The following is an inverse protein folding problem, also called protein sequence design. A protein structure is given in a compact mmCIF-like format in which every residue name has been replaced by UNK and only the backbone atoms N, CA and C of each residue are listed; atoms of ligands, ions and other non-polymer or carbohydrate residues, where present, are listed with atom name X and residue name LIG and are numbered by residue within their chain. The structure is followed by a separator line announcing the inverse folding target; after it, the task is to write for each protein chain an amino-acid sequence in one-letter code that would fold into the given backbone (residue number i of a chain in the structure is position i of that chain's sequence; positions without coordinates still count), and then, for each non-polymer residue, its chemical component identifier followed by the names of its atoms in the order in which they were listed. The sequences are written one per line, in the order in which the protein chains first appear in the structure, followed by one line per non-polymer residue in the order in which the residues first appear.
data_IF_602617740784
#
_entry.id   IF_602617740784
#
_cell.length_a   1.000
_cell.length_b   1.000
_cell.length_c   1.000
_cell.angle_alpha   90.00
_cell.angle_beta   90.00
_cell.angle_gamma   90.00
#
_symmetry.space_group_name_H-M   'P 1'
#
loop_
_entity.id
_entity.type
_entity.pdbx_description
1 polymer ?
#
# COMPACT_ATOMS: atom_id res chain seq x y z
N UNK A 1 2.22 -31.31 40.33
CA UNK A 1 3.34 -30.29 39.62
C UNK A 1 2.08 -29.57 39.14
N UNK A 2 1.65 -28.46 39.93
CA UNK A 2 -0.07 -27.96 39.33
C UNK A 2 -0.21 -26.85 38.42
N UNK A 3 -1.36 -27.66 37.58
CA UNK A 3 -1.35 -26.71 36.33
C UNK A 3 -1.99 -25.36 36.52
N UNK A 4 -0.99 -24.57 35.88
CA UNK A 4 -1.73 -23.27 36.56
C UNK A 4 -2.44 -22.37 34.82
N UNK A 5 -3.61 -22.85 35.07
CA UNK A 5 -4.36 -21.66 33.55
C UNK A 5 -4.60 -20.57 33.45
N UNK A 6 -3.54 -19.87 31.94
CA UNK A 6 -3.21 -18.63 32.12
C UNK A 6 -4.96 -18.58 31.37
N UNK A 7 -5.81 -17.78 31.98
CA UNK A 7 -7.01 -17.05 31.87
C UNK A 7 -6.50 -15.52 30.65
N UNK A 8 -6.62 -15.74 29.43
CA UNK A 8 -6.63 -14.50 28.74
C UNK A 8 -7.44 -13.69 29.00
N UNK A 9 -7.53 -12.62 29.43
CA UNK A 9 -8.34 -11.28 29.92
C UNK A 9 -8.84 -10.69 28.06
N UNK A 10 -9.92 -11.33 27.50
CA UNK A 10 -10.29 -10.12 26.20
C UNK A 10 -10.31 -8.75 26.54
N UNK A 11 -10.25 -7.95 26.88
CA UNK A 11 -10.72 -6.64 26.92
C UNK A 11 -11.71 -6.59 25.79
N UNK A 12 -13.22 -6.13 25.92
CA UNK A 12 -13.94 -5.91 24.89
C UNK A 12 -13.59 -4.52 24.90
N UNK A 13 -13.09 -3.78 24.05
CA UNK A 13 -12.95 -2.60 23.89
C UNK A 13 -14.38 -2.35 22.91
N UNK A 14 -15.26 -1.73 23.01
CA UNK A 14 -16.80 -1.39 22.79
C UNK A 14 -16.36 -0.38 21.85
N UNK A 15 -16.34 -0.55 20.40
CA UNK A 15 -16.42 0.66 19.56
C UNK A 15 -17.52 1.43 19.63
N UNK A 16 -17.94 2.08 20.26
CA UNK A 16 -19.34 3.17 20.16
C UNK A 16 -19.39 4.09 18.92
N UNK A 17 -20.28 3.55 17.89
CA UNK A 17 -20.11 4.40 16.72
C UNK A 17 -21.56 4.99 16.98
N UNK A 18 -21.43 6.48 16.78
CA UNK A 18 -22.25 7.14 16.91
C UNK A 18 -23.85 6.52 15.96
N UNK A 19 -24.62 6.61 15.99
CA UNK A 19 -26.05 5.84 15.58
C UNK A 19 -25.98 7.15 14.32
N UNK A 20 -26.73 6.81 13.07
CA UNK A 20 -26.49 7.59 12.16
C UNK A 20 -27.47 8.62 12.44
N UNK A 21 -27.18 9.85 12.49
CA UNK A 21 -28.30 10.96 12.94
C UNK A 21 -28.52 12.05 11.89
N UNK A 22 -28.27 11.95 10.63
CA UNK A 22 -28.00 12.87 9.49
C UNK A 22 -28.44 11.83 8.55
N UNK A 23 -29.17 12.32 6.95
CA UNK A 23 -29.62 12.28 5.99
C UNK A 23 -29.12 12.42 4.65
N UNK A 24 -28.39 11.70 4.03
CA UNK A 24 -27.67 12.63 2.46
C UNK A 24 -28.15 12.83 1.88
N UNK A 25 -28.04 13.59 0.49
CA UNK A 25 -29.27 14.31 -0.22
C UNK A 25 -29.48 12.90 -1.25
N UNK A 26 -28.97 11.61 -0.87
CA UNK A 26 -29.03 10.21 -1.91
C UNK A 26 -29.80 9.93 -0.95
N UNK A 27 -30.03 10.04 0.27
CA UNK A 27 -31.17 9.30 1.39
C UNK A 27 -30.13 8.51 1.71
N UNK A 28 -28.80 8.64 2.03
CA UNK A 28 -27.83 7.29 2.49
C UNK A 28 -27.87 8.44 4.16
N UNK A 29 -27.71 7.31 5.13
CA UNK A 29 -27.96 7.32 6.49
C UNK A 29 -26.28 7.55 6.73
N UNK A 30 -25.63 8.58 7.67
CA UNK A 30 -24.60 9.00 8.36
C UNK A 30 -24.21 9.66 9.60
N UNK A 31 -23.88 9.42 10.53
CA UNK A 31 -23.07 9.80 11.95
C UNK A 31 -22.74 11.27 11.54
N UNK A 32 -22.19 11.68 10.76
CA UNK A 32 -22.17 13.37 10.90
C UNK A 32 -22.28 13.99 9.26
N UNK A 33 -22.70 14.97 9.03
CA UNK A 33 -23.47 15.57 7.89
C UNK A 33 -22.10 15.67 6.89
N UNK A 34 -21.04 15.72 7.61
CA UNK A 34 -19.59 16.40 6.64
C UNK A 34 -19.22 14.84 5.84
N UNK A 35 -19.50 13.77 6.18
CA UNK A 35 -19.50 12.70 5.52
C UNK A 35 -20.48 12.09 4.24
N UNK A 36 -21.03 13.08 3.88
CA UNK A 36 -22.24 13.07 2.71
C UNK A 36 -21.60 13.17 2.08
N UNK A 37 -20.02 14.33 1.92
CA UNK A 37 -19.27 14.99 0.75
C UNK A 37 -18.72 13.78 -0.06
N UNK A 38 -18.20 12.24 0.71
CA UNK A 38 -17.59 11.71 0.33
C UNK A 38 -18.10 10.48 -0.25
N UNK A 39 -19.18 10.36 -0.37
CA UNK A 39 -20.08 9.70 -1.09
C UNK A 39 -20.30 9.93 -2.58
N UNK A 40 -20.37 10.92 -2.96
CA UNK A 40 -20.37 11.70 -4.43
C UNK A 40 -18.56 11.43 -4.78
N UNK A 41 -18.49 11.35 -4.09
CA UNK A 41 -16.53 11.71 -4.13
C UNK A 41 -16.36 9.85 -4.62
N UNK A 42 -16.50 9.68 -3.52
CA UNK A 42 -16.33 7.48 -4.10
C UNK A 42 -16.55 6.86 -5.40
N UNK A 43 -17.73 7.99 -5.58
CA UNK A 43 -18.97 7.35 -6.75
C UNK A 43 -18.10 7.81 -7.84
N UNK A 44 -17.16 8.89 -7.87
CA UNK A 44 -16.65 9.65 -9.07
C UNK A 44 -15.14 8.79 -8.93
N UNK A 45 -14.47 8.58 -8.10
CA UNK A 45 -13.26 8.45 -8.26
C UNK A 45 -13.14 7.10 -8.61
N UNK A 46 -14.27 6.12 -8.39
CA UNK A 46 -14.32 4.52 -9.08
C UNK A 46 -14.75 4.95 -10.31
N UNK A 47 -15.95 6.07 -10.88
CA UNK A 47 -16.37 5.95 -12.30
C UNK A 47 -14.95 6.22 -13.11
N UNK A 48 -14.59 7.68 -12.92
CA UNK A 48 -13.15 8.10 -13.39
C UNK A 48 -11.89 7.50 -13.55
N UNK A 49 -11.60 7.04 -12.19
CA UNK A 49 -10.35 6.30 -12.44
C UNK A 49 -9.90 4.67 -12.10
N UNK A 50 -10.42 4.45 -10.77
CA UNK A 50 -10.69 3.02 -10.60
C UNK A 50 -11.17 2.16 -11.64
N UNK A 51 -12.57 2.32 -11.90
CA UNK A 51 -13.38 1.83 -12.62
C UNK A 51 -13.34 0.45 -11.50
N UNK A 52 -13.35 0.31 -10.77
CA UNK A 52 -14.09 -0.85 -9.59
C UNK A 52 -12.94 -1.73 -10.07
N UNK A 53 -11.64 -1.54 -10.53
CA UNK A 53 -10.08 -2.46 -9.98
C UNK A 53 -9.52 -2.33 -9.43
N UNK A 54 -8.57 -3.27 -9.16
CA UNK A 54 -7.25 -2.98 -7.97
C UNK A 54 -6.10 -3.18 -8.84
N UNK A 55 -6.07 -2.18 -10.02
CA UNK A 55 -4.82 -1.97 -11.31
C UNK A 55 -4.14 -0.74 -10.83
N UNK A 56 -3.36 0.10 -11.65
CA UNK A 56 -2.44 0.77 -11.63
C UNK A 56 -2.91 2.17 -11.08
N UNK A 57 -4.08 2.81 -11.64
CA UNK A 57 -4.34 3.58 -10.84
C UNK A 57 -4.83 3.98 -9.16
N UNK A 58 -5.09 2.51 -9.25
CA UNK A 58 -5.53 1.75 -7.41
C UNK A 58 -4.06 1.59 -6.68
N UNK A 59 -3.35 1.17 -7.35
CA UNK A 59 -1.71 1.54 -7.02
C UNK A 59 -1.21 2.25 -6.40
N UNK A 60 -1.26 2.95 -7.52
CA UNK A 60 -0.46 4.68 -7.39
C UNK A 60 -0.98 5.95 -6.14
N UNK A 61 -2.28 5.46 -6.16
CA UNK A 61 -3.20 6.20 -5.49
C UNK A 61 -2.58 5.71 -3.88
N UNK A 62 -2.41 4.70 -3.71
CA UNK A 62 -2.27 3.69 -2.58
C UNK A 62 -0.84 4.24 -1.87
N UNK A 63 -0.01 3.94 -3.28
CA UNK A 63 1.64 4.79 -2.88
C UNK A 63 1.33 6.17 -2.41
N UNK A 64 0.71 6.78 -3.06
CA UNK A 64 0.56 8.54 -2.34
C UNK A 64 -0.04 8.84 -1.22
N UNK A 65 -0.76 7.71 -0.36
CA UNK A 65 -0.87 7.69 0.82
C UNK A 65 -0.24 7.67 1.78
N UNK A 66 1.17 6.67 1.13
CA UNK A 66 2.30 6.31 2.35
C UNK A 66 3.49 7.96 2.15
N UNK A 67 3.33 8.23 1.03
CA UNK A 67 4.44 9.25 0.16
C UNK A 67 3.56 10.59 1.21
N UNK A 68 2.58 10.97 1.08
CA UNK A 68 1.82 12.55 1.97
C UNK A 68 2.21 11.91 3.70
N UNK A 69 1.55 10.94 3.80
CA UNK A 69 1.89 10.76 5.15
C UNK A 69 2.90 10.33 5.94
N UNK A 70 3.60 9.70 5.69
CA UNK A 70 4.85 9.45 6.07
C UNK A 70 6.00 10.52 6.31
N UNK A 71 5.91 11.86 4.99
CA UNK A 71 6.70 12.87 5.17
C UNK A 71 6.43 13.79 6.08
N UNK A 72 6.81 13.59 7.76
CA UNK A 72 6.97 14.23 8.53
C UNK A 72 7.87 14.04 9.44
N UNK A 73 8.29 14.56 10.50
CA UNK A 73 9.36 14.33 11.24
C UNK A 73 9.55 14.52 12.75
N UNK A 74 9.34 13.85 13.88
CA UNK A 74 9.21 14.16 15.37
C UNK A 74 10.64 14.79 15.53
N UNK A 75 12.01 14.27 15.43
CA UNK A 75 12.79 14.79 15.28
C UNK A 75 13.44 16.17 14.87
N UNK A 76 12.92 16.56 13.56
CA UNK A 76 13.13 18.22 12.87
C UNK A 76 11.98 18.75 13.10
N UNK A 77 10.92 18.36 13.79
CA UNK A 77 9.49 19.00 14.00
C UNK A 77 9.03 19.91 12.71
N UNK A 78 7.91 20.27 12.79
CA UNK A 78 6.58 20.72 12.47
C UNK A 78 7.26 21.43 10.74
N UNK A 79 8.53 22.16 10.75
CA UNK A 79 8.88 22.44 9.51
C UNK A 79 9.09 21.58 8.14
N UNK A 80 9.51 20.05 8.79
CA UNK A 80 10.04 19.35 8.10
C UNK A 80 9.10 18.50 7.27
N UNK A 81 8.00 18.87 7.22
CA UNK A 81 6.43 17.87 6.72
C UNK A 81 5.36 18.18 7.73
N UNK A 82 4.22 18.05 7.09
CA UNK A 82 2.64 17.91 8.52
C UNK A 82 2.40 16.60 8.16
N UNK A 83 3.15 15.65 7.27
CA UNK A 83 1.75 14.06 7.26
C UNK A 83 1.22 14.02 6.48
N UNK A 84 0.29 13.53 6.55
CA UNK A 84 -0.73 13.38 6.41
C UNK A 84 -1.92 14.35 5.82
N UNK A 85 -1.17 15.15 5.11
CA UNK A 85 -1.87 16.49 5.34
C UNK A 85 -1.54 16.98 3.73
N UNK A 86 -1.96 16.17 2.83
CA UNK A 86 -2.19 16.86 1.87
C UNK A 86 -1.00 17.80 0.58
N UNK A 87 -0.01 17.64 1.15
CA UNK A 87 1.03 18.47 0.79
C UNK A 87 1.51 18.28 -0.99
N UNK A 88 1.51 17.10 -1.36
CA UNK A 88 1.66 17.07 -2.31
C UNK A 88 0.76 17.07 -3.55
N UNK A 89 -0.75 17.82 -2.92
CA UNK A 89 -1.48 18.46 -3.63
C UNK A 89 -1.23 19.83 -3.75
N UNK A 90 -1.34 19.94 -2.81
CA UNK A 90 -0.71 22.12 -2.79
C UNK A 90 0.39 22.50 -2.95
N UNK A 91 1.23 21.56 -2.72
CA UNK A 91 3.13 22.20 -4.09
C UNK A 91 3.45 20.96 -4.75
N UNK A 92 2.51 20.74 -5.76
CA UNK A 92 2.93 19.59 -6.60
C UNK A 92 4.15 19.73 -7.94
N UNK A 93 4.74 20.74 -7.73
CA UNK A 93 5.92 21.11 -8.08
C UNK A 93 7.35 21.17 -7.38
N UNK A 94 7.03 20.57 -5.72
CA UNK A 94 8.28 19.96 -4.69
C UNK A 94 8.35 18.91 -4.81
N UNK A 95 7.27 18.40 -3.64
CA UNK A 95 7.73 16.78 -3.19
C UNK A 95 7.93 15.95 -4.01
N UNK A 96 6.79 15.71 -5.71
CA UNK A 96 6.76 14.69 -6.65
C UNK A 96 8.29 14.85 -7.26
N UNK A 97 9.09 15.93 -7.35
CA UNK A 97 10.23 15.95 -7.79
C UNK A 97 11.74 15.68 -7.15
N UNK A 98 11.37 14.73 -5.85
CA UNK A 98 12.16 14.17 -4.89
C UNK A 98 12.27 12.99 -5.77
N UNK A 99 13.55 12.69 -5.67
CA UNK A 99 14.04 11.30 -5.98
C UNK A 99 13.44 10.05 -5.83
N UNK A 100 12.95 10.02 -4.42
CA UNK A 100 12.17 9.07 -3.70
C UNK A 100 10.63 9.04 -4.05
N UNK A 101 10.79 10.31 -4.41
CA UNK A 101 9.13 10.20 -5.01
C UNK A 101 8.83 10.29 -6.60
N UNK A 102 9.92 9.61 -7.13
CA UNK A 102 9.46 9.22 -8.95
C UNK A 102 8.74 8.53 -9.03
N UNK A 103 7.53 9.32 -10.10
CA UNK A 103 6.16 8.31 -10.20
C UNK A 103 5.24 8.52 -9.64
N UNK A 104 5.53 9.71 -8.73
CA UNK A 104 4.24 10.03 -7.59
C UNK A 104 3.41 10.74 -8.70
N UNK A 105 3.86 11.39 -9.44
CA UNK A 105 3.20 12.49 -9.88
C UNK A 105 1.97 12.46 -11.04
N UNK A 106 2.22 11.10 -11.36
CA UNK A 106 1.05 10.00 -11.90
C UNK A 106 -0.23 10.82 -10.85
N UNK A 107 -0.07 9.89 -9.92
CA UNK A 107 -0.97 9.74 -8.83
C UNK A 107 -1.97 11.06 -8.22
N UNK A 108 -0.78 12.05 -8.17
CA UNK A 108 -0.92 13.63 -8.31
C UNK A 108 -1.52 13.98 -9.19
N UNK A 109 -1.56 14.06 -10.29
CA UNK A 109 -2.15 14.72 -11.31
C UNK A 109 -3.63 14.08 -11.71
N UNK A 110 -3.46 12.82 -11.19
CA UNK A 110 -5.08 11.70 -11.71
C UNK A 110 -5.79 12.44 -10.44
N UNK A 111 -5.53 13.06 -9.42
CA UNK A 111 -6.52 12.91 -7.95
C UNK A 111 -6.47 14.63 -7.89
N UNK A 112 -5.53 15.52 -8.30
CA UNK A 112 -5.72 17.27 -7.86
C UNK A 112 -7.35 17.47 -8.53
N UNK A 113 -7.80 17.25 -10.12
CA UNK A 113 -9.14 17.58 -10.69
C UNK A 113 -10.29 17.40 -9.83
N UNK A 114 -10.24 16.30 -8.89
CA UNK A 114 -11.31 15.91 -8.18
C UNK A 114 -11.26 17.22 -6.63
N UNK A 115 -10.56 17.48 -6.19
CA UNK A 115 -10.72 19.14 -5.14
C UNK A 115 -11.36 19.98 -5.86
N UNK A 116 -10.99 20.34 -7.29
CA UNK A 116 -11.98 21.22 -8.14
C UNK A 116 -13.22 21.05 -7.81
N UNK A 117 -13.54 19.74 -8.26
CA UNK A 117 -15.18 18.97 -8.43
C UNK A 117 -15.45 18.79 -6.68
N UNK A 118 -14.96 19.01 -5.81
CA UNK A 118 -15.59 18.67 -4.42
C UNK A 118 -14.53 19.68 -3.74
N UNK A 119 -15.25 21.00 -3.45
CA UNK A 119 -14.15 22.28 -2.94
C UNK A 119 -14.51 21.88 -1.69
N UNK A 120 -15.19 21.19 -0.85
CA UNK A 120 -15.61 20.94 0.65
C UNK A 120 -14.74 20.02 1.32
N UNK A 121 -14.02 18.88 0.58
CA UNK A 121 -13.08 18.35 1.04
C UNK A 121 -11.55 19.05 0.55
N UNK A 122 -10.83 18.56 1.78
CA UNK A 122 -9.44 18.86 1.74
C UNK A 122 -8.30 18.06 1.18
N UNK A 123 -6.84 18.61 0.89
CA UNK A 123 -6.50 17.88 0.16
C UNK A 123 -5.70 16.58 0.79
N UNK A 124 -6.11 16.55 1.86
CA UNK A 124 -5.20 15.63 3.05
C UNK A 124 -6.13 14.78 2.90
N UNK A 125 -7.54 15.35 3.27
CA UNK A 125 -8.89 13.98 3.01
C UNK A 125 -9.00 13.38 1.94
N UNK A 126 -8.99 14.19 0.91
CA UNK A 126 -8.44 13.47 -0.63
C UNK A 126 -8.05 12.13 -0.96
N UNK A 127 -6.58 12.53 -0.32
CA UNK A 127 -5.88 11.54 -0.38
C UNK A 127 -6.14 10.19 -0.31
N UNK A 128 -6.32 10.51 1.76
CA UNK A 128 -6.58 9.47 2.48
C UNK A 128 -7.79 8.41 2.21
N UNK A 129 -8.78 9.33 1.80
CA UNK A 129 -10.09 8.89 1.19
C UNK A 129 -9.87 7.88 0.35
N UNK A 130 -9.48 8.19 -1.15
CA UNK A 130 -9.11 8.07 -2.30
C UNK A 130 -8.19 6.55 -1.98
N UNK A 131 -7.30 6.55 -1.17
CA UNK A 131 -6.75 5.11 -0.95
C UNK A 131 -7.54 4.52 0.01
N UNK A 132 -8.99 4.68 0.32
CA UNK A 132 -9.45 3.62 0.74
C UNK A 132 -10.57 3.02 -0.13
N UNK A 133 -10.84 4.03 -1.11
CA UNK A 133 -11.29 3.52 -2.19
C UNK A 133 -10.81 2.79 -3.41
N UNK A 134 -9.41 3.13 -3.41
CA UNK A 134 -8.32 2.38 -4.05
C UNK A 134 -8.81 0.39 -3.43
N UNK A 135 -8.17 0.37 -2.05
CA UNK A 135 -8.00 -0.81 -1.32
C UNK A 135 -9.33 -1.54 -1.61
N UNK A 136 -10.87 -0.56 -1.41
CA UNK A 136 -11.47 -1.75 -1.13
C UNK A 136 -12.16 -2.29 -2.77
N UNK A 137 -11.32 -1.73 -4.02
CA UNK A 137 -11.58 -2.48 -4.93
C UNK A 137 -10.50 -4.13 -4.90
N UNK A 138 -9.32 -4.23 -4.07
CA UNK A 138 -8.68 -5.39 -4.19
C UNK A 138 -8.88 -6.30 -3.54
N UNK A 139 -9.28 -7.57 -3.90
CA UNK A 139 -10.30 -9.06 -3.03
C UNK A 139 -8.94 -9.18 -1.79
N UNK A 140 -9.43 -8.63 -0.88
CA UNK A 140 -8.74 -9.40 0.76
C UNK A 140 -8.35 -8.49 0.87
N UNK A 141 -8.45 -6.98 1.04
CA UNK A 141 -8.09 -5.69 1.58
C UNK A 141 -9.18 -5.87 2.56
N UNK A 142 -8.49 -5.08 3.58
CA UNK A 142 -9.90 -4.84 5.14
C UNK A 142 -10.34 -3.64 4.30
N UNK A 143 -11.07 -3.46 5.19
CA UNK A 143 -12.02 -2.14 4.83
C UNK A 143 -11.49 -1.16 6.41
N UNK A 144 -10.77 0.07 5.36
CA UNK A 144 -9.89 0.89 6.31
C UNK A 144 -11.08 1.62 7.24
N UNK A 145 -10.13 2.51 8.37
CA UNK A 145 -10.95 3.47 9.15
C UNK A 145 -10.34 4.44 8.06
N UNK A 146 -11.73 5.77 8.02
CA UNK A 146 -11.62 7.12 7.39
C UNK A 146 -11.87 7.90 8.34
N UNK A 147 -10.92 8.94 8.76
CA UNK A 147 -11.38 9.96 9.79
C UNK A 147 -11.26 11.60 8.87
N UNK A 148 -11.90 11.94 8.37
CA UNK A 148 -12.01 13.43 7.82
C UNK A 148 -12.02 14.59 9.14
N UNK A 149 -11.22 15.75 7.99
CA UNK A 149 -11.50 17.32 8.95
C UNK A 149 -9.85 17.16 8.94
N UNK A 150 -8.79 16.76 7.98
CA UNK A 150 -7.42 17.23 8.19
C UNK A 150 -7.08 18.88 7.57
N UNK A 151 -7.04 19.88 7.71
CA UNK A 151 -6.78 21.42 7.30
C UNK A 151 -5.60 21.03 6.00
N UNK A 152 -5.76 21.53 4.82
CA UNK A 152 -4.55 21.81 4.00
C UNK A 152 -3.55 22.10 4.19
N UNK A 153 -2.49 21.62 3.84
CA UNK A 153 -1.34 21.95 4.23
C UNK A 153 -0.14 23.17 4.09
N UNK A 154 -0.45 23.56 4.46
CA UNK A 154 0.57 25.24 4.95
C UNK A 154 2.10 25.19 4.25
N UNK A 155 2.73 24.05 4.14
CA UNK A 155 4.37 24.19 3.43
C UNK A 155 4.31 22.63 2.76
N UNK A 156 5.22 22.42 1.94
CA UNK A 156 5.96 21.08 1.37
C UNK A 156 6.56 20.25 2.99
N UNK A 157 6.42 19.44 2.25
CA UNK A 157 7.68 18.46 3.21
C UNK A 157 9.28 18.78 2.98
N UNK A 158 9.89 18.25 3.33
CA UNK A 158 11.56 18.54 3.38
C UNK A 158 11.82 16.91 2.18
N UNK A 159 13.09 16.93 1.59
CA UNK A 159 13.62 15.65 0.90
C UNK A 159 14.13 15.11 1.93
N UNK A 160 14.14 13.73 1.74
CA UNK A 160 14.77 12.45 2.54
C UNK A 160 13.85 12.08 3.55
N UNK A 161 12.42 12.33 3.60
CA UNK A 161 11.54 11.25 4.58
C UNK A 161 10.95 10.24 3.98
N UNK A 162 10.99 10.24 2.77
CA UNK A 162 10.88 8.43 2.31
C UNK A 162 11.67 7.59 2.19
N UNK A 163 11.27 6.52 2.70
CA UNK A 163 12.33 5.41 2.65
C UNK A 163 12.28 4.96 1.14
N UNK A 164 13.25 4.39 0.79
CA UNK A 164 13.99 4.06 -0.20
C UNK A 164 14.41 2.77 -0.42
N UNK A 165 14.55 1.93 -1.50
CA UNK A 165 14.28 0.55 -1.97
C UNK A 165 16.04 0.21 -1.38
N UNK A 166 16.58 1.15 -1.49
CA UNK A 166 18.27 0.93 -1.30
C UNK A 166 18.80 0.88 0.35
N UNK A 167 17.58 1.62 1.31
CA UNK A 167 18.00 1.56 2.61
C UNK A 167 18.20 0.31 3.38
N UNK A 168 19.01 0.34 4.17
CA UNK A 168 19.08 -0.50 5.06
C UNK A 168 18.18 -0.66 6.35
N UNK A 169 17.47 -1.86 6.83
CA UNK A 169 16.44 -2.04 7.36
C UNK A 169 16.53 -1.13 8.91
N UNK A 170 17.78 -0.68 9.32
CA UNK A 170 18.05 0.15 10.73
C UNK A 170 17.55 1.58 9.90
N UNK A 171 18.22 2.17 9.14
CA UNK A 171 17.40 3.38 8.77
C UNK A 171 15.96 3.33 8.59
N UNK A 172 15.34 2.27 7.99
CA UNK A 172 13.75 2.21 8.07
C UNK A 172 13.20 2.40 8.82
N UNK A 173 14.01 0.93 9.96
CA UNK A 173 12.91 1.17 11.21
C UNK A 173 13.00 2.44 12.45
N UNK A 174 14.19 3.20 11.60
CA UNK A 174 14.68 4.54 12.35
C UNK A 174 13.77 5.98 11.56
N UNK A 175 13.29 5.67 10.53
CA UNK A 175 13.18 6.45 9.93
C UNK A 175 11.01 6.37 10.17
N UNK A 176 10.46 5.33 9.94
CA UNK A 176 9.29 4.77 10.73
C UNK A 176 9.06 5.73 12.24
N UNK A 177 10.28 4.76 13.40
CA UNK A 177 10.10 5.57 14.46
C UNK A 177 9.85 6.98 14.72
N UNK A 178 10.73 7.79 13.56
CA UNK A 178 10.83 9.53 13.59
C UNK A 178 9.39 9.46 13.12
N UNK A 179 8.64 9.18 12.40
CA UNK A 179 7.42 9.89 11.48
C UNK A 179 6.22 9.80 12.61
N UNK A 180 6.10 8.80 12.83
CA UNK A 180 5.03 8.09 13.52
C UNK A 180 5.05 7.00 14.98
N UNK A 181 6.38 7.02 15.78
CA UNK A 181 6.70 6.06 16.59
C UNK A 181 5.93 4.49 16.09
N UNK A 182 6.48 4.18 14.92
CA UNK A 182 5.66 2.62 14.20
C UNK A 182 6.92 1.98 14.85
N UNK A 183 5.94 0.46 15.35
CA UNK A 183 7.13 -0.35 15.56
C UNK A 183 7.42 -1.22 14.13
N UNK A 184 8.65 -2.07 14.36
CA UNK A 184 9.23 -2.87 13.86
C UNK A 184 7.90 -4.24 12.92
N UNK A 185 6.88 -4.10 13.96
CA UNK A 185 5.57 -4.78 13.40
C UNK A 185 4.47 -4.05 12.69
N UNK A 186 4.38 -2.62 13.08
CA UNK A 186 3.83 -2.08 12.20
C UNK A 186 4.46 -1.55 10.65
N UNK A 187 5.55 -1.35 10.80
CA UNK A 187 6.36 -1.24 9.66
C UNK A 187 5.82 -2.39 8.64
N UNK A 188 6.59 -3.96 8.65
CA UNK A 188 5.69 -5.14 8.44
C UNK A 188 4.68 -5.15 7.74
N UNK A 189 3.62 -4.60 8.81
CA UNK A 189 2.42 -4.55 8.34
C UNK A 189 1.82 -4.17 7.31
N UNK A 190 2.41 -2.39 6.88
CA UNK A 190 2.67 -1.94 6.36
C UNK A 190 2.86 -2.36 4.34
N UNK A 191 3.89 -2.62 4.92
CA UNK A 191 4.22 -3.44 3.53
C UNK A 191 3.57 -4.60 2.85
N UNK A 192 2.51 -5.11 3.68
CA UNK A 192 1.48 -6.09 2.98
C UNK A 192 0.52 -4.75 1.84
N UNK A 193 1.00 -3.58 2.30
CA UNK A 193 0.11 -3.09 0.44
C UNK A 193 1.60 -3.26 -0.68
N UNK A 194 2.25 -4.32 -0.62
CA UNK A 194 2.97 -4.62 -1.80
C UNK A 194 2.89 -5.95 -2.36
N UNK A 195 1.69 -6.73 -1.62
CA UNK A 195 0.78 -7.41 -2.65
C UNK A 195 -0.08 -6.57 -3.11
N UNK A 196 0.05 -5.74 -3.73
CA UNK A 196 -0.66 -5.10 -5.05
C UNK A 196 -0.40 -3.38 -5.01
N UNK A 197 0.97 -3.92 -5.53
CA UNK A 197 2.21 -3.12 -6.23
C UNK A 197 3.22 -3.58 -6.99
N UNK A 198 3.52 -2.92 -8.35
CA UNK A 198 4.14 -2.77 -9.23
C UNK A 198 5.49 -1.67 -9.04
N UNK A 199 6.31 -1.48 -9.89
CA UNK A 199 7.61 -0.90 -10.05
C UNK A 199 7.40 -0.11 -11.47
N UNK A 200 7.81 1.43 -11.79
CA UNK A 200 8.15 1.37 -13.08
C UNK A 200 9.15 1.99 -13.43
N UNK A 201 10.02 2.82 -12.25
CA UNK A 201 10.98 3.55 -11.89
C UNK A 201 12.49 3.03 -11.38
N UNK A 202 12.24 2.12 -11.19
CA UNK A 202 13.38 1.11 -10.03
C UNK A 202 14.45 0.63 -11.58
N UNK A 203 13.66 -0.05 -12.56
CA UNK A 203 14.49 -0.53 -13.50
C UNK A 203 13.68 0.50 -14.76
N UNK A 204 14.63 1.51 -15.44
CA UNK A 204 13.69 2.02 -16.96
C UNK A 204 13.63 1.49 -18.06
N UNK A 205 14.66 -0.12 -18.10
CA UNK A 205 13.95 -0.49 -19.17
C UNK A 205 12.32 -1.27 -19.54
N UNK A 206 11.81 -1.75 -17.99
CA UNK A 206 10.70 -2.37 -18.27
C UNK A 206 9.55 -1.73 -17.29
N UNK A 207 8.30 -1.47 -17.18
CA UNK A 207 7.46 -1.14 -16.51
C UNK A 207 6.78 -2.06 -15.79
N UNK A 208 5.77 -1.42 -15.03
CA UNK A 208 4.83 -1.97 -13.56
C UNK A 208 5.23 -4.02 -13.65
N UNK A 209 6.67 -3.73 -13.20
CA UNK A 209 6.88 -5.02 -12.60
C UNK A 209 6.50 -5.35 -11.18
N UNK A 210 5.89 -6.45 -11.36
CA UNK A 210 4.92 -6.63 -9.88
C UNK A 210 5.37 -7.03 -8.72
N UNK A 211 5.72 -7.06 -7.54
CA UNK A 211 6.54 -7.19 -6.46
C UNK A 211 6.08 -9.05 -5.61
N UNK A 212 4.45 -9.43 -6.64
CA UNK A 212 4.44 -10.86 -5.92
C UNK A 212 3.79 -10.69 -7.18
N UNK A 213 3.10 -12.71 -7.33
CA UNK A 213 2.49 -12.91 -8.51
C UNK A 213 0.88 -12.89 -8.48
N UNK A 214 0.63 -11.84 -7.72
CA UNK A 214 -0.95 -11.75 -7.81
C UNK A 214 -1.34 -9.94 -7.45
N UNK A 215 -0.50 -8.92 -8.24
CA UNK A 215 -0.60 -8.42 -8.71
C UNK A 215 -1.80 -7.37 -8.00
N UNK A 216 -3.36 -7.83 -8.00
CA UNK A 216 -4.19 -7.53 -8.00
C UNK A 216 -5.31 -7.98 -6.91
N UNK A 217 -4.77 -8.43 -5.83
CA UNK A 217 -5.08 -9.10 -4.95
C UNK A 217 -4.90 -9.19 -3.73
N UNK A 218 -5.33 -8.81 -2.67
CA UNK A 218 -4.74 -8.51 -1.28
C UNK A 218 -4.75 -9.45 0.02
N UNK A 219 -3.79 -10.36 -0.88
CA UNK A 219 -3.29 -11.76 -0.09
C UNK A 219 -1.83 -11.64 -0.09
N UNK A 220 -1.05 -12.80 0.83
CA UNK A 220 -0.12 -12.54 1.03
C UNK A 220 1.08 -13.50 0.89
N UNK A 221 0.81 -13.45 -0.92
CA UNK A 221 1.81 -13.93 -1.74
C UNK A 221 3.11 -13.16 -1.54
N UNK A 222 3.14 -11.63 -1.56
CA UNK A 222 4.43 -11.04 -1.20
C UNK A 222 5.30 -11.59 0.15
N UNK A 223 4.47 -12.11 1.05
CA UNK A 223 5.61 -12.62 2.30
C UNK A 223 6.08 -13.89 2.25
N UNK A 224 5.43 -14.79 1.15
CA UNK A 224 5.97 -15.88 0.90
C UNK A 224 7.31 -15.62 -0.21
N UNK A 225 7.05 -15.07 -1.31
CA UNK A 225 7.69 -14.87 -2.66
C UNK A 225 8.91 -14.26 -2.33
N UNK A 226 8.77 -12.93 -1.35
CA UNK A 226 10.26 -12.36 -0.89
C UNK A 226 11.11 -13.76 0.27
N UNK A 227 10.75 -14.77 0.23
CA UNK A 227 11.43 -15.55 1.38
C UNK A 227 12.28 -16.70 0.07
N UNK A 228 11.57 -16.51 -1.00
CA UNK A 228 12.16 -17.21 -2.15
C UNK A 228 13.76 -17.10 -2.26
N UNK A 229 14.45 -17.81 -3.06
CA UNK A 229 15.97 -17.85 -3.07
C UNK A 229 16.08 -16.76 -4.75
N UNK A 230 16.61 -15.93 -5.01
CA UNK A 230 16.43 -15.36 -6.15
C UNK A 230 17.17 -16.41 -7.45
N UNK A 231 16.47 -15.90 -8.67
CA UNK A 231 17.34 -17.08 -9.72
C UNK A 231 17.42 -15.81 -10.87
N UNK A 232 17.57 -14.74 -10.87
CA UNK A 232 17.35 -13.60 -12.12
C UNK A 232 16.93 -12.01 -11.39
N UNK A 233 16.83 -11.13 -12.64
CA UNK A 233 16.02 -9.97 -12.72
C UNK A 233 15.19 -9.91 -13.83
N UNK A 234 13.95 -9.36 -13.83
CA UNK A 234 12.79 -9.30 -14.57
C UNK A 234 13.67 -8.14 -15.96
N UNK A 235 14.58 -7.20 -15.44
CA UNK A 235 14.71 -6.62 -16.32
C UNK A 235 16.60 -6.40 -16.38
N UNK A 236 17.29 -5.52 -15.82
CA UNK A 236 18.58 -5.35 -15.81
C UNK A 236 18.86 -5.94 -15.12
N UNK A 237 20.39 -5.78 -14.24
CA UNK A 237 21.03 -6.59 -13.12
C UNK A 237 21.66 -5.31 -12.44
N UNK A 238 21.39 -4.39 -12.40
CA UNK A 238 22.28 -2.87 -12.03
C UNK A 238 21.85 -1.44 -11.72
N UNK A 239 20.45 -2.08 -11.16
CA UNK A 239 19.33 -1.29 -10.64
C UNK A 239 19.57 -0.92 -8.91
N UNK A 240 19.87 0.39 -8.47
CA UNK A 240 19.72 0.68 -7.06
C UNK A 240 18.43 0.14 -6.72
N UNK A 241 18.68 -0.51 -5.27
CA UNK A 241 17.56 -1.22 -4.55
C UNK A 241 16.52 -1.93 -5.32
N UNK A 242 17.57 -2.86 -6.20
CA UNK A 242 16.76 -4.14 -6.82
C UNK A 242 17.39 -5.23 -6.45
N UNK A 243 17.26 -6.29 -5.79
CA UNK A 243 18.07 -7.84 -5.70
C UNK A 243 17.53 -8.91 -6.51
N UNK A 244 18.04 -9.94 -7.03
CA UNK A 244 17.32 -11.19 -7.84
C UNK A 244 16.06 -11.84 -7.16
N UNK A 245 14.77 -11.68 -8.15
CA UNK A 245 13.67 -12.05 -8.21
C UNK A 245 13.56 -13.50 -8.14
N UNK A 246 12.79 -13.78 -7.68
CA UNK A 246 12.58 -15.64 -7.50
C UNK A 246 11.57 -16.16 -9.12
N UNK A 247 10.96 -15.03 -9.24
CA UNK A 247 10.05 -15.05 -10.69
C UNK A 247 10.49 -13.87 -11.64
N UNK A 248 11.28 -14.08 -12.25
CA UNK A 248 11.91 -13.10 -13.49
C UNK A 248 11.27 -13.21 -14.96
N UNK A 249 10.47 -13.75 -14.83
CA UNK A 249 10.04 -14.10 -16.24
C UNK A 249 8.88 -13.39 -16.99
N UNK A 250 9.34 -12.49 -17.81
CA UNK A 250 8.40 -11.43 -18.06
C UNK A 250 8.29 -11.92 -19.71
N UNK A 251 7.22 -11.22 -21.03
CA UNK A 251 7.39 -11.47 -21.69
C UNK A 251 7.89 -10.11 -23.05
N UNK A 252 7.97 -9.21 -22.09
CA UNK A 252 8.51 -8.06 -22.60
C UNK A 252 9.13 -8.15 -23.99
N UNK A 253 10.25 -8.85 -23.68
CA UNK A 253 11.18 -9.09 -25.13
C UNK A 253 10.73 -9.67 -26.29
N UNK A 254 9.47 -9.92 -25.41
CA UNK A 254 8.72 -10.98 -27.00
C UNK A 254 6.69 -9.55 -27.55
N UNK A 255 7.85 -8.63 -26.73
CA UNK A 255 6.00 -7.79 -27.40
C UNK A 255 5.12 -8.12 -26.61
N UNK A 256 5.09 -9.12 -25.43
CA UNK A 256 3.72 -8.63 -24.63
C UNK A 256 4.52 -7.78 -23.97
N UNK A 257 3.77 -7.32 -22.31
CA UNK A 257 3.65 -6.33 -21.14
C UNK A 257 3.34 -7.19 -19.80
N UNK A 258 3.37 -8.82 -19.93
CA UNK A 258 3.51 -9.26 -18.81
C UNK A 258 5.05 -9.39 -18.15
N UNK A 259 5.24 -8.62 -17.14
CA UNK A 259 6.62 -8.03 -16.91
C UNK A 259 6.39 -8.96 -15.57
N UNK A 260 8.19 -9.84 -15.35
CA UNK A 260 8.39 -10.64 -14.20
C UNK A 260 8.47 -9.86 -13.01
N UNK A 261 8.24 -10.62 -12.16
CA UNK A 261 8.22 -10.31 -10.46
C UNK A 261 9.58 -9.75 -10.43
N UNK A 262 9.57 -7.98 -9.60
CA UNK A 262 10.88 -7.73 -9.21
C UNK A 262 10.80 -7.61 -7.66
N UNK A 263 12.02 -7.71 -7.10
CA UNK A 263 12.09 -7.74 -5.56
C UNK A 263 13.05 -6.60 -5.26
N UNK A 264 12.61 -5.67 -4.39
CA UNK A 264 13.12 -5.01 -3.88
C UNK A 264 13.66 -5.23 -2.42
N UNK A 265 15.00 -4.58 -2.48
CA UNK A 265 16.59 -4.74 -1.71
C UNK A 265 15.92 -4.42 0.33
N UNK A 266 15.06 -3.30 0.08
CA UNK A 266 14.67 -3.11 1.45
C UNK A 266 13.15 -4.37 2.06
N UNK A 267 12.91 -4.51 1.18
CA UNK A 267 11.98 -6.59 1.06
C UNK A 267 12.35 -7.43 1.73
N UNK A 268 13.56 -7.34 0.95
CA UNK A 268 14.54 -8.75 0.86
C UNK A 268 15.10 -8.57 2.03
N UNK A 269 15.47 -7.49 3.03
CA UNK A 269 16.29 -7.04 3.97
C UNK A 269 15.29 -7.36 5.33
N UNK A 270 14.08 -6.61 5.22
CA UNK A 270 12.85 -6.87 6.02
C UNK A 270 13.15 -8.35 6.78
N UNK A 271 12.47 -9.23 5.18
CA UNK A 271 12.28 -10.31 5.51
C UNK A 271 13.20 -11.31 5.97
N UNK A 272 14.70 -10.71 6.08
CA UNK A 272 15.75 -11.67 6.72
C UNK A 272 16.68 -11.18 8.04
N UNK A 273 16.19 -10.07 8.34
CA UNK A 273 16.51 -9.37 9.65
C UNK A 273 15.87 -9.62 10.74
N UNK A 274 16.91 -10.25 11.95
CA UNK A 274 16.21 -10.48 13.40
C UNK A 274 15.27 -9.83 13.90
N UNK A 275 15.02 -8.25 13.73
CA UNK A 275 13.99 -7.38 13.82
C UNK A 275 12.62 -7.75 13.42
N UNK A 276 12.77 -8.43 12.09
CA UNK A 276 11.43 -8.38 11.49
C UNK A 276 11.25 -9.56 10.99
N UNK A 277 12.19 -10.60 10.78
CA UNK A 277 11.85 -11.72 10.00
C UNK A 277 10.88 -12.55 10.43
N UNK A 278 10.47 -12.68 11.74
CA UNK A 278 9.28 -13.25 12.59
C UNK A 278 8.01 -12.55 11.84
N UNK A 279 8.11 -11.42 11.97
CA UNK A 279 6.74 -11.00 11.59
C UNK A 279 6.43 -11.01 10.35
N UNK A 280 7.23 -10.92 9.36
CA UNK A 280 6.95 -11.18 7.58
C UNK A 280 6.78 -12.69 8.08
N UNK A 281 7.61 -13.43 7.81
CA UNK A 281 7.28 -15.43 8.27
C UNK A 281 5.64 -15.08 8.82
N UNK A 282 5.34 -14.28 9.64
CA UNK A 282 4.04 -14.86 10.62
C UNK A 282 3.29 -14.31 9.62
N UNK A 283 3.17 -13.90 8.62
CA UNK A 283 1.79 -13.16 7.83
C UNK A 283 1.41 -14.22 6.44
N UNK A 284 2.79 -15.02 6.47
CA UNK A 284 2.44 -15.95 5.08
C UNK A 284 1.21 -16.92 5.71
N UNK A 285 0.55 -16.99 4.33
CA UNK A 285 -0.98 -17.77 4.61
C UNK A 285 -2.11 -17.91 5.64
N UNK A 286 -1.85 -16.46 6.92
CA UNK A 286 -2.18 -15.69 7.74
C UNK A 286 -3.20 -14.54 7.11
N UNK A 287 -4.23 -14.56 6.36
CA UNK A 287 -5.26 -13.46 5.27
C UNK A 287 -5.25 -12.83 6.68
N UNK A 288 -6.46 -13.29 7.60
CA UNK A 288 -6.88 -12.35 8.71
C UNK A 288 -6.27 -11.56 9.22
N UNK A 289 -5.00 -11.82 9.51
CA UNK A 289 -3.96 -11.54 10.63
C UNK A 289 -3.50 -10.58 9.83
N UNK A 290 -3.34 -10.50 8.62
CA UNK A 290 -2.22 -9.69 7.90
C UNK A 290 -3.00 -7.94 7.08
N UNK A 291 -4.61 -8.76 6.88
CA UNK A 291 -5.90 -7.58 6.95
C UNK A 291 -5.63 -6.95 8.24
N UNK A 292 -6.05 -7.54 9.30
CA UNK A 292 -6.52 -6.64 10.42
C UNK A 292 -5.32 -5.79 11.03
N UNK A 293 -3.83 -6.63 10.94
CA UNK A 293 -2.35 -5.59 11.03
C UNK A 293 -2.47 -4.56 10.32
N UNK A 294 -2.25 -4.57 8.87
CA UNK A 294 -2.43 -3.41 7.68
C UNK A 294 -3.68 -2.46 7.89
N UNK A 295 -4.79 -3.00 8.84
CA UNK A 295 -5.85 -2.11 9.00
C UNK A 295 -5.91 -1.07 10.09
N UNK A 296 -4.79 -1.87 11.27
CA UNK A 296 -4.14 -1.42 12.74
C UNK A 296 -3.32 -0.19 12.13
N UNK A 297 -1.95 -0.52 11.10
CA UNK A 297 -0.85 0.29 11.04
C UNK A 297 -1.58 1.37 10.35
N UNK A 298 -2.41 1.46 8.85
CA UNK A 298 -3.11 2.42 8.39
C UNK A 298 -4.04 3.35 9.28
N UNK A 299 -4.00 3.00 10.21
CA UNK A 299 -5.45 3.78 11.08
C UNK A 299 -4.31 4.68 11.71
N UNK A 300 -3.30 4.39 12.06
CA UNK A 300 -2.34 5.43 12.62
C UNK A 300 -1.43 6.24 11.35
N UNK A 301 -1.19 5.76 10.11
CA UNK A 301 -0.40 6.27 8.69
C UNK A 301 -1.17 7.07 8.43
N UNK A 302 -2.79 7.08 8.47
CA UNK A 302 -3.53 7.96 7.84
C UNK A 302 -3.42 9.42 8.97
N UNK A 303 -3.21 9.49 9.82
CA UNK A 303 -3.26 10.10 11.18
C UNK A 303 -2.14 11.16 11.26
N UNK A 304 -1.11 10.37 10.55
CA UNK A 304 0.08 11.34 10.62
C UNK A 304 -0.08 13.22 10.95
N UNK A 305 0.88 13.64 11.84
CA UNK A 305 0.86 15.36 12.12
C UNK A 305 -0.99 15.72 12.83
N UNK A 306 -1.96 14.77 12.86
CA UNK A 306 -3.14 14.62 13.39
C UNK A 306 -3.33 14.48 14.72
N UNK A 307 -4.03 14.83 15.46
CA UNK A 307 -4.63 14.32 16.39
C UNK A 307 -6.25 13.51 16.12
N UNK A 308 -6.18 12.47 16.24
CA UNK A 308 -7.69 11.62 16.09
C UNK A 308 -8.86 12.26 16.55
N UNK A 309 -8.82 12.75 17.87
CA UNK A 309 -10.03 13.57 18.30
C UNK A 309 -10.68 14.46 18.00
N UNK A 310 -9.75 15.19 16.97
CA UNK A 310 -10.16 16.68 16.15
C UNK A 310 -10.48 16.20 14.66
N UNK A 311 -10.38 14.54 14.49
CA UNK A 311 -11.02 14.55 13.60
C UNK A 311 -12.35 13.49 13.08
N UNK A 312 -13.42 13.36 12.54
CA UNK A 312 -14.96 12.56 12.08
C UNK A 312 -15.04 11.41 11.66
N UNK A 313 -15.28 10.67 12.46
CA UNK A 313 -15.01 9.08 11.81
C UNK A 313 -16.22 9.21 10.84
N UNK A 314 -16.09 8.83 9.69
CA UNK A 314 -16.80 8.72 8.44
C UNK A 314 -16.32 7.36 7.50
N UNK A 315 -16.08 6.40 8.38
CA UNK A 315 -15.95 4.81 7.85
C UNK A 315 -16.87 4.43 7.44
N UNK A 316 -17.82 4.81 7.79
CA UNK A 316 -18.87 4.48 6.70
C UNK A 316 -19.82 4.49 5.63
N UNK A 317 -18.81 5.74 5.07
CA UNK A 317 -19.15 5.84 3.49
C UNK A 317 -18.14 5.65 3.07
N UNK A 318 -16.57 4.55 3.45
CA UNK A 318 -15.84 3.70 3.01
C UNK A 318 -16.76 2.53 2.01
N UNK A 319 -16.33 2.23 1.02
CA UNK A 319 -16.94 1.31 -0.25
C UNK A 319 -16.82 0.02 0.92
N UNK A 320 -17.45 -0.56 1.02
CA UNK A 320 -17.13 -2.74 1.11
C UNK A 320 -16.52 -3.30 0.36
N UNK A 321 -15.47 -3.76 1.15
CA UNK A 321 -13.99 -4.63 0.38
C UNK A 321 -14.67 -5.28 -0.53
N UNK A 322 -14.10 -5.46 -1.72
CA UNK A 322 -13.90 -7.24 -2.65
C UNK A 322 -13.82 -8.22 -1.02
N UNK A 323 -13.96 -9.49 -1.31
CA UNK A 323 -13.75 -10.22 -0.19
C UNK A 323 -12.78 -11.25 -0.59
N UNK A 324 -12.07 -11.68 0.01
CA UNK A 324 -10.79 -12.60 -0.05
C UNK A 324 -11.05 -13.77 -0.95
N UNK A 325 -10.56 -13.73 -1.91
CA UNK A 325 -10.42 -15.14 -2.69
C UNK A 325 -10.78 -16.34 -2.02
N UNK A 326 -9.73 -16.50 -0.91
CA UNK A 326 -10.18 -17.85 -0.06
C UNK A 326 -9.31 -18.98 -0.08
N UNK A 327 -8.75 -18.55 -1.33
CA UNK A 327 -7.23 -19.40 -1.45
C UNK A 327 -6.32 -19.33 -0.32
N UNK A 328 -5.83 -20.43 0.23
CA UNK A 328 -4.03 -20.33 0.61
C UNK A 328 -2.94 -19.85 -0.09
N UNK A 329 -2.19 -19.48 0.31
CA UNK A 329 -0.85 -19.07 0.09
C UNK A 329 -0.56 -20.17 -0.80
N UNK A 330 0.23 -20.39 -1.61
CA UNK A 330 0.33 -21.43 -2.64
C UNK A 330 2.08 -21.27 -3.42
N UNK A 331 3.21 -21.64 -3.09
CA UNK A 331 4.54 -21.89 -4.18
C UNK A 331 4.06 -21.78 -5.45
N UNK A 332 4.45 -20.33 -6.36
CA UNK A 332 4.20 -20.24 -7.70
C UNK A 332 4.87 -21.37 -8.38
N UNK A 333 4.53 -22.03 -9.59
CA UNK A 333 4.52 -22.79 -10.39
C UNK A 333 6.11 -22.55 -10.55
N UNK A 334 7.35 -23.67 -10.59
CA UNK A 334 8.60 -23.35 -10.26
C UNK A 334 9.30 -23.56 -9.23
N UNK A 335 8.91 -23.12 -8.23
CA UNK A 335 9.12 -22.75 -7.11
C UNK A 335 8.73 -23.65 -5.94
N UNK A 336 9.54 -24.28 -4.78
CA UNK A 336 8.98 -24.91 -3.73
C UNK A 336 9.73 -24.53 -2.12
N UNK A 337 9.13 -25.54 -1.12
CA UNK A 337 9.90 -25.22 -0.25
C UNK A 337 11.69 -25.59 -0.12
N UNK A 338 11.96 -26.26 -0.79
CA UNK A 338 13.69 -26.21 -1.04
C UNK A 338 14.41 -24.78 -1.39
N UNK A 339 13.23 -24.15 -2.06
CA UNK A 339 14.01 -22.44 -2.54
C UNK A 339 13.93 -21.38 -1.45
N UNK A 340 12.99 -21.95 -0.23
CA UNK A 340 13.12 -21.05 0.95
C UNK A 340 14.50 -20.80 1.47
N UNK A 341 14.49 -19.40 1.89
CA UNK A 341 15.65 -18.59 2.70
C UNK A 341 14.91 -18.11 4.02
N UNK A 342 14.57 -19.02 4.84
CA UNK A 342 14.30 -18.71 6.42
C UNK A 342 15.19 -18.15 7.50
N UNK A 343 14.66 -17.21 8.06
CA UNK A 343 15.55 -16.62 8.71
C UNK A 343 14.83 -16.11 10.37
N UNK A 344 13.51 -16.77 10.80
CA UNK A 344 12.85 -16.53 11.41
C UNK A 344 12.86 -17.42 12.82
N UNK A 345 13.79 -17.82 13.71
CA UNK A 345 14.31 -18.98 14.67
C UNK A 345 12.82 -19.19 15.73
N UNK A 346 11.95 -18.78 15.57
CA UNK A 346 11.06 -18.80 16.50
C UNK A 346 9.43 -19.60 16.42
N UNK A 347 9.45 -19.66 15.03
CA UNK A 347 7.76 -19.63 14.52
C UNK A 347 8.42 -21.24 13.23
N UNK A 348 7.83 -21.63 13.38
CA UNK A 348 7.31 -22.74 12.01
C UNK A 348 6.58 -22.09 10.73
N UNK A 349 7.92 -22.42 9.51
CA UNK A 349 7.06 -21.87 8.45
C UNK A 349 5.88 -22.95 8.18
N UNK A 350 5.13 -22.37 7.72
CA UNK A 350 3.41 -23.18 7.77
C UNK A 350 3.52 -24.17 6.05
N UNK A 351 2.72 -25.22 6.03
CA UNK A 351 3.18 -26.17 4.82
C UNK A 351 1.95 -25.36 3.71
N UNK A 352 2.59 -25.43 2.64
CA UNK A 352 1.88 -25.10 1.19
C UNK A 352 1.79 -25.78 0.40
N UNK A 353 1.02 -25.46 -0.38
CA UNK A 353 0.81 -26.20 -1.56
C UNK A 353 1.68 -25.54 -2.85
N UNK A 354 2.09 -26.28 -3.54
CA UNK A 354 2.76 -25.84 -5.26
C UNK A 354 1.57 -25.70 -6.07
N UNK A 355 1.68 -24.15 -6.64
CA UNK A 355 1.29 -24.66 -8.28
C UNK A 355 1.19 -25.32 -9.22
N UNK A 356 0.85 -26.13 -9.95
CA UNK A 356 0.72 -26.84 -11.30
C UNK A 356 1.51 -26.22 -12.32
N UNK A 357 2.66 -26.55 -12.92
CA UNK A 357 3.55 -26.31 -13.70
C UNK A 357 4.82 -26.88 -13.97
N UNK A 358 5.71 -27.06 -14.92
CA UNK A 358 7.03 -27.25 -15.22
C UNK A 358 7.55 -25.77 -15.35
N UNK A 359 7.24 -24.90 -16.04
CA UNK A 359 7.29 -23.88 -16.03
C UNK A 359 7.17 -22.16 -15.61
N UNK A 360 7.43 -21.47 -15.73
CA UNK A 360 6.94 -20.06 -14.64
C UNK A 360 6.09 -19.44 -15.35
N UNK A 361 5.03 -19.19 -14.71
CA UNK A 361 2.96 -18.67 -15.08
C UNK A 361 3.79 -17.29 -15.13
N UNK A 362 3.45 -16.49 -16.47
CA UNK A 362 3.87 -15.07 -16.82
C UNK A 362 2.55 -14.55 -15.61
N UNK A 363 3.04 -13.29 -15.02
CA UNK A 363 2.19 -12.75 -13.89
C UNK A 363 1.38 -11.23 -14.65
N UNK A 364 0.41 -11.47 -14.90
CA UNK A 364 -0.55 -11.06 -16.40
C UNK A 364 -0.92 -9.61 -15.77
N UNK A 365 -0.68 -8.64 -16.70
CA UNK A 365 -0.03 -6.75 -16.76
C UNK A 365 -1.45 -6.60 -16.41
N UNK A 366 -3.08 -6.96 -16.59
CA UNK A 366 -4.23 -6.67 -16.21
C UNK A 366 -4.46 -7.54 -15.21
N UNK A 367 -5.79 -7.23 -14.46
CA UNK A 367 -6.52 -8.06 -13.60
C UNK A 367 -7.53 -8.70 -14.21
N UNK A 368 -7.76 -8.60 -15.36
CA UNK A 368 -8.69 -9.56 -16.40
C UNK A 368 -7.91 -10.84 -16.98
N UNK A 369 -6.32 -10.81 -16.64
CA UNK A 369 -6.04 -11.32 -17.44
C UNK A 369 -5.08 -11.43 -18.65
N UNK A 370 -6.03 -10.31 -19.23
CA UNK A 370 -4.94 -9.72 -20.79
C UNK A 370 -3.80 -8.76 -20.25
N UNK A 371 -2.93 -8.10 -21.51
CA UNK A 371 -1.81 -7.33 -22.11
C UNK A 371 -2.10 -6.42 -21.87
N UNK A 372 -3.62 -5.75 -22.20
CA UNK A 372 -3.91 -4.45 -22.57
C UNK A 372 -5.04 -4.32 -21.80
N UNK A 373 -5.02 -3.32 -20.76
CA UNK A 373 -5.70 -2.40 -19.67
C UNK A 373 -5.98 -1.10 -19.51
N UNK A 374 -6.94 -0.32 -19.53
CA UNK A 374 -7.57 0.88 -19.95
C UNK A 374 -6.97 1.62 -18.31
N UNK A 375 -5.74 2.43 -18.84
CA UNK A 375 -5.67 3.52 -17.68
C UNK A 375 -5.89 4.93 -17.30
N UNK A 376 -6.13 5.58 -16.52
CA UNK A 376 -6.47 7.34 -16.50
C UNK A 376 -5.29 7.73 -16.66
N UNK A 377 -5.12 8.82 -17.68
CA UNK A 377 -4.07 10.04 -16.75
C UNK A 377 -4.43 11.37 -17.59
N UNK A 378 -4.75 11.89 -16.36
CA UNK A 378 -4.94 13.21 -16.81
C UNK A 378 -3.76 13.83 -16.26
N UNK A 379 -3.15 15.27 -17.44
CA UNK A 379 -2.16 16.21 -17.53
C UNK A 379 -2.41 16.85 -16.07
N UNK A 380 -1.21 16.91 -15.68
CA UNK A 380 -1.05 18.29 -14.42
C UNK A 380 -0.20 19.02 -13.99
N UNK A 381 -0.25 19.23 -12.35
CA UNK A 381 1.41 20.05 -12.49
C UNK A 381 2.45 19.35 -11.79
N UNK A 382 2.35 18.33 -11.19
CA UNK A 382 3.50 17.33 -10.80
C UNK A 382 4.05 16.75 -12.45
N UNK A 383 5.45 16.91 -12.07
CA UNK A 383 6.17 15.99 -13.28
C UNK A 383 6.62 17.23 -14.67
N UNK A 384 7.60 16.67 -14.96
CA UNK A 384 8.20 17.98 -16.16
C UNK A 384 7.45 18.24 -17.13
N UNK A 385 7.53 19.04 -18.15
CA UNK A 385 7.29 19.53 -19.21
C UNK A 385 7.97 18.95 -19.83
N UNK A 386 7.95 17.33 -20.15
CA UNK A 386 8.87 17.07 -21.22
C UNK A 386 9.55 17.64 -21.92
N UNK A 387 10.85 17.78 -21.67
CA UNK A 387 11.80 18.61 -22.59
C UNK A 387 13.13 18.49 -22.47
#
# INVERSE_FOLDING_TARGET
MAFTSLLALVALAAITRAAPTTICPDGTRVSNHVCCDFIPLAQALQSTLYMGDCGEDAHETIRLTFHDAIAISQSQGPSAGGGADGSMFIFPTVEPFFHANAGIDDSVNNLIPFLSKFPTITAGDLIQFAGTVALSNCPGAPQLEFLAGRPNATAPAVDGLIPEPQDNVTHILERFADAGGFTPFEVVSLLASHTVARADKVDLTIDAAPFDSTPFTFDTQIFLEVLLKGVGFPGTDNNTGEVESPLPLGNNKQGGNDTGEMRLQSDFALARDDRTACFWQGFVNEQEYMMSSFKAAMSKLAILGHNRNDLIDCSEVVPTPKPPVGKPATFPATTGPQDLQLTCKSERFPSLTIDHGARETLIPHCSNGGQDCPTVQFTGPAGEDDS
#
